data_IF_121918646527
#
_entry.id   IF_121918646527
#
_cell.length_a   1.000
_cell.length_b   1.000
_cell.length_c   1.000
_cell.angle_alpha   90.00
_cell.angle_beta   90.00
_cell.angle_gamma   90.00
#
_symmetry.space_group_name_H-M   'P 1'
#
loop_
_entity.id
_entity.type
_entity.pdbx_description
1 polymer ?
#
# COMPACT_ATOMS: atom_id res chain seq x y z
N UNK A 1 7.46 2.32 -16.73
CA UNK A 1 7.78 0.81 -16.51
C UNK A 1 7.97 0.55 -14.69
N UNK A 2 7.02 0.85 -14.01
CA UNK A 2 6.58 0.47 -12.59
C UNK A 2 7.61 -0.83 -11.92
N UNK A 3 7.90 -1.48 -12.45
CA UNK A 3 8.52 -3.08 -12.49
C UNK A 3 10.52 -2.64 -12.03
N UNK A 4 10.83 -1.89 -13.43
CA UNK A 4 12.25 -1.72 -13.99
C UNK A 4 12.47 -0.55 -12.65
N UNK A 5 11.83 0.37 -12.13
CA UNK A 5 11.74 1.41 -11.23
C UNK A 5 11.46 0.94 -9.94
N UNK A 6 11.50 -0.54 -9.94
CA UNK A 6 11.39 -1.17 -8.43
C UNK A 6 10.32 -0.62 -7.62
N UNK A 7 9.37 -0.68 -7.86
CA UNK A 7 7.62 -0.04 -7.40
C UNK A 7 7.57 -1.02 -6.79
N UNK A 8 7.66 -2.52 -6.78
CA UNK A 8 7.28 -3.66 -6.24
C UNK A 8 8.36 -3.68 -4.91
N UNK A 9 9.01 -2.98 -4.58
CA UNK A 9 9.92 -3.29 -3.53
C UNK A 9 9.56 -2.92 -2.26
N UNK A 10 9.08 -3.29 -1.02
CA UNK A 10 8.90 -2.56 -0.05
C UNK A 10 9.62 -1.69 0.10
N UNK A 11 11.05 -1.38 0.06
CA UNK A 11 12.02 -0.56 0.51
C UNK A 11 11.75 1.09 0.02
N UNK A 12 10.71 0.92 -1.29
CA UNK A 12 10.64 2.36 -1.85
C UNK A 12 9.41 2.74 -1.03
N UNK A 13 8.86 1.91 -0.37
CA UNK A 13 7.05 2.30 0.64
C UNK A 13 7.52 3.05 2.18
N UNK A 14 8.26 4.22 2.06
CA UNK A 14 8.64 4.38 3.85
C UNK A 14 7.55 4.49 4.99
N UNK A 15 7.29 4.27 5.45
CA UNK A 15 6.22 4.38 6.51
C UNK A 15 5.88 6.24 6.47
N UNK A 16 5.20 6.57 6.19
CA UNK A 16 4.44 8.39 6.53
C UNK A 16 3.66 8.11 7.03
N UNK A 17 3.80 8.57 8.53
CA UNK A 17 3.06 8.89 9.62
C UNK A 17 2.72 10.40 9.94
N UNK A 18 1.09 10.32 10.39
CA UNK A 18 0.90 11.94 11.13
C UNK A 18 1.39 11.97 12.74
N UNK A 19 1.72 12.75 13.22
CA UNK A 19 1.66 13.35 14.52
C UNK A 19 0.75 14.29 14.81
N UNK A 20 0.30 13.85 16.00
CA UNK A 20 -1.12 15.17 16.35
C UNK A 20 -0.60 16.27 16.25
N UNK A 21 0.72 16.48 16.73
CA UNK A 21 1.58 17.83 16.58
C UNK A 21 1.74 18.39 14.70
N UNK A 22 1.25 17.94 14.22
CA UNK A 22 1.33 18.01 12.54
C UNK A 22 0.32 19.00 12.76
N UNK A 23 0.41 20.40 11.55
CA UNK A 23 -0.73 21.25 11.98
C UNK A 23 -0.28 22.08 10.05
N UNK A 24 -1.06 22.32 9.70
CA UNK A 24 -1.43 23.45 8.53
C UNK A 24 -0.62 23.06 7.46
N UNK A 25 0.48 23.69 6.58
CA UNK A 25 1.10 23.02 5.57
C UNK A 25 1.68 21.87 5.43
N UNK A 26 2.58 21.57 6.63
CA UNK A 26 3.08 20.17 6.77
C UNK A 26 2.49 18.90 6.48
N UNK A 27 0.93 19.38 7.45
CA UNK A 27 0.09 18.35 7.38
C UNK A 27 -0.44 17.81 6.04
N UNK A 28 -0.35 19.08 5.08
CA UNK A 28 -1.01 18.49 3.78
C UNK A 28 0.02 18.34 2.65
N UNK A 29 1.35 18.60 3.25
CA UNK A 29 2.57 17.86 2.23
C UNK A 29 2.15 16.91 2.64
N UNK A 30 2.98 15.95 4.28
CA UNK A 30 2.59 14.79 4.32
C UNK A 30 1.56 13.89 3.65
N UNK A 31 0.36 14.36 3.99
CA UNK A 31 -0.86 13.51 2.95
C UNK A 31 -0.54 13.54 1.87
N UNK A 32 -0.55 14.76 0.90
CA UNK A 32 -0.05 14.36 -0.59
C UNK A 32 0.92 13.62 -0.71
N UNK A 33 1.86 13.75 0.03
CA UNK A 33 3.30 12.34 -0.40
C UNK A 33 2.16 11.52 0.01
N UNK A 34 1.99 10.96 1.07
CA UNK A 34 1.34 9.79 1.37
C UNK A 34 0.22 9.09 0.30
N UNK A 35 -0.80 10.42 -0.47
CA UNK A 35 -1.93 9.74 -1.52
C UNK A 35 -0.91 9.33 -2.27
N UNK A 36 0.37 10.11 -2.93
CA UNK A 36 1.39 9.93 -3.78
C UNK A 36 1.46 8.30 -3.81
N UNK A 37 2.56 8.08 -2.96
CA UNK A 37 2.74 6.73 -2.67
C UNK A 37 1.46 5.78 -2.60
N UNK A 38 0.47 5.85 -1.98
CA UNK A 38 -0.14 4.79 -1.76
C UNK A 38 -1.04 4.44 -3.29
N UNK A 39 -1.36 5.96 -4.16
CA UNK A 39 -1.68 5.66 -5.52
C UNK A 39 -0.57 4.74 -6.09
N UNK A 40 0.45 4.86 -6.36
CA UNK A 40 1.58 3.77 -6.63
C UNK A 40 1.23 2.72 -6.23
N UNK A 41 0.84 2.48 -5.24
CA UNK A 41 1.16 0.91 -4.57
C UNK A 41 -0.33 0.21 -4.86
N UNK A 42 -1.30 1.11 -5.12
CA UNK A 42 -2.79 0.40 -5.77
C UNK A 42 -2.39 0.24 -7.12
N UNK A 43 -1.79 1.04 -7.81
CA UNK A 43 -1.00 0.62 -9.27
C UNK A 43 -0.76 -0.70 -9.41
N UNK A 44 0.17 -0.84 -8.75
CA UNK A 44 0.90 -2.10 -8.63
C UNK A 44 0.22 -3.06 -8.70
N UNK A 45 -0.74 -2.99 -7.69
CA UNK A 45 -1.53 -4.15 -7.31
C UNK A 45 -2.79 -4.64 -8.11
N UNK A 46 -3.35 -3.37 -8.69
CA UNK A 46 -3.95 -3.38 -10.40
C UNK A 46 -3.27 -3.82 -11.06
N UNK A 47 -2.00 -3.57 -11.65
CA UNK A 47 -1.56 -4.27 -12.86
C UNK A 47 -1.12 -5.68 -12.77
N UNK A 48 -0.62 -5.85 -11.40
CA UNK A 48 -0.52 -7.59 -11.17
C UNK A 48 -1.67 -8.41 -11.38
N UNK A 49 -2.96 -8.02 -10.79
CA UNK A 49 -4.06 -8.24 -11.21
C UNK A 49 -4.72 -8.52 -12.72
N UNK A 50 -4.91 -7.78 -13.15
CA UNK A 50 -4.80 -7.65 -14.58
C UNK A 50 -3.68 -8.53 -15.57
N UNK A 51 -2.61 -8.42 -15.13
CA UNK A 51 -1.55 -9.22 -15.83
C UNK A 51 -1.77 -10.90 -15.63
N UNK A 52 -2.47 -11.35 -14.27
CA UNK A 52 -2.51 -12.63 -13.96
C UNK A 52 -3.96 -13.12 -14.67
N UNK A 53 -4.97 -11.85 -14.99
CA UNK A 53 -6.28 -11.75 -15.67
C UNK A 53 -5.79 -12.73 -16.97
N UNK A 54 -4.96 -11.52 -17.92
CA UNK A 54 -4.48 -11.61 -19.06
C UNK A 54 -4.08 -12.82 -19.28
N UNK A 55 -2.83 -13.39 -18.81
CA UNK A 55 -2.43 -14.59 -18.61
C UNK A 55 -3.44 -15.98 -18.24
N UNK A 56 -4.46 -15.74 -17.74
CA UNK A 56 -5.56 -16.81 -17.34
C UNK A 56 -6.08 -16.81 -19.40
N UNK A 57 -6.56 -15.56 -19.04
CA UNK A 57 -8.03 -15.75 -20.60
C UNK A 57 -6.36 -15.94 -21.73
N UNK A 58 -5.39 -15.64 -21.74
CA UNK A 58 -4.76 -16.25 -23.19
C UNK A 58 -4.19 -17.55 -23.42
N UNK A 59 -3.87 -18.14 -21.91
CA UNK A 59 -3.27 -19.86 -21.60
C UNK A 59 -1.83 -19.00 -21.81
N UNK A 60 -1.40 -18.13 -21.14
CA UNK A 60 -0.02 -17.56 -21.29
C UNK A 60 0.48 -17.93 -19.89
N UNK A 61 2.05 -18.12 -19.44
CA UNK A 61 2.71 -18.43 -18.70
C UNK A 61 2.49 -16.62 -17.79
N UNK A 62 2.18 -16.29 -17.10
CA UNK A 62 2.32 -15.21 -15.92
C UNK A 62 3.58 -14.42 -16.41
N UNK A 63 3.75 -12.75 -16.83
CA UNK A 63 4.83 -12.22 -16.80
C UNK A 63 5.01 -11.88 -15.42
N UNK A 64 4.56 -12.03 -14.68
CA UNK A 64 4.76 -11.38 -12.78
C UNK A 64 4.30 -12.31 -11.96
N UNK A 65 5.63 -12.64 -11.13
CA UNK A 65 5.41 -14.18 -10.22
C UNK A 65 5.02 -13.26 -8.90
N UNK A 66 3.69 -13.65 -8.06
CA UNK A 66 3.42 -13.12 -6.81
C UNK A 66 4.58 -12.97 -5.89
N UNK A 67 5.45 -13.85 -5.99
CA UNK A 67 6.97 -13.79 -5.13
C UNK A 67 7.86 -12.30 -5.77
N UNK A 68 7.63 -11.58 -6.74
CA UNK A 68 8.18 -10.34 -7.03
C UNK A 68 7.24 -8.75 -6.44
N UNK A 69 6.13 -9.07 -5.74
CA UNK A 69 5.52 -8.36 -5.09
C UNK A 69 5.55 -8.05 -3.20
N UNK A 70 6.83 -7.30 -3.05
CA UNK A 70 7.36 -7.43 -1.31
C UNK A 70 6.81 -5.86 -0.99
N UNK A 71 5.96 -5.40 -1.91
CA UNK A 71 5.30 -4.03 -1.40
C UNK A 71 4.66 -4.00 -0.68
N UNK A 72 3.90 -3.25 0.45
CA UNK A 72 3.56 -3.21 1.40
C UNK A 72 1.88 -3.19 0.87
N UNK A 73 1.04 -4.00 1.58
CA UNK A 73 -0.20 -3.65 0.79
C UNK A 73 -1.04 -2.44 1.50
N UNK A 74 -1.89 -2.38 0.33
CA UNK A 74 -3.10 -0.91 0.29
C UNK A 74 -3.14 -0.35 1.66
N UNK A 75 -3.54 0.61 1.94
CA UNK A 75 -3.66 1.13 3.34
C UNK A 75 -5.48 0.66 3.06
N UNK A 76 -6.36 1.29 4.51
CA UNK A 76 -7.87 0.48 4.59
C UNK A 76 -8.59 1.61 3.81
N UNK A 77 -9.53 1.20 3.34
CA UNK A 77 -10.53 2.10 2.04
C UNK A 77 -10.90 3.66 2.90
N UNK A 78 -11.04 3.57 4.21
CA UNK A 78 -11.14 4.75 5.08
C UNK A 78 -9.83 5.84 4.91
N UNK A 79 -9.50 5.17 4.76
CA UNK A 79 -8.01 6.48 5.41
C UNK A 79 -7.61 6.76 3.93
N UNK A 80 -7.89 5.76 2.60
CA UNK A 80 -8.09 6.27 1.25
C UNK A 80 -9.24 7.25 0.78
N UNK A 81 -9.89 7.23 1.50
CA UNK A 81 -11.57 7.58 0.51
C UNK A 81 -11.20 9.30 2.37
N UNK A 82 -10.21 9.44 3.09
CA UNK A 82 -10.34 10.45 3.89
C UNK A 82 -10.42 11.90 2.44
N UNK A 83 -11.50 12.71 2.66
CA UNK A 83 -11.43 13.95 2.35
C UNK A 83 -10.20 14.93 1.98
N UNK A 84 -9.55 15.39 3.86
CA UNK A 84 -8.83 16.27 4.14
C UNK A 84 -7.92 15.29 4.52
N UNK A 85 -6.61 16.08 4.55
CA UNK A 85 -5.65 16.33 5.28
C UNK A 85 -6.22 15.59 6.72
N UNK A 86 -7.04 16.65 7.40
CA UNK A 86 -7.50 16.45 9.08
C UNK A 86 -7.99 15.22 9.23
N UNK A 87 -8.99 14.84 8.15
CA UNK A 87 -9.18 13.36 8.85
C UNK A 87 -8.46 12.46 8.67
N UNK A 88 -7.60 12.55 7.25
CA UNK A 88 -6.79 11.36 7.49
C UNK A 88 -5.59 11.22 8.82
N UNK A 89 -5.64 12.07 9.11
CA UNK A 89 -4.56 12.27 10.52
C UNK A 89 -5.89 11.55 11.64
N UNK A 90 -6.70 12.52 11.74
CA UNK A 90 -7.46 11.58 12.69
C UNK A 90 -7.81 9.90 12.37
N UNK A 91 -8.32 9.73 11.53
CA UNK A 91 -8.38 7.99 11.23
C UNK A 91 -6.96 7.37 11.26
N UNK A 92 -5.63 7.85 11.03
CA UNK A 92 -4.25 7.18 10.73
C UNK A 92 -4.39 6.88 12.57
N UNK A 93 -4.40 8.33 13.47
CA UNK A 93 -3.99 8.67 14.65
C UNK A 93 -4.98 7.27 15.64
N UNK A 94 -6.11 7.14 15.18
CA UNK A 94 -7.45 6.41 15.14
C UNK A 94 -6.73 4.58 15.31
N UNK A 95 -6.50 4.57 13.93
CA UNK A 95 -5.71 3.13 13.88
C UNK A 95 -4.31 2.87 14.78
N UNK A 96 -3.55 3.58 14.97
CA UNK A 96 -2.45 3.63 16.22
C UNK A 96 -2.94 2.98 17.32
N UNK A 97 -4.07 3.90 17.79
CA UNK A 97 -4.43 4.08 19.05
C UNK A 97 -4.88 2.37 19.65
N UNK A 98 -5.68 2.02 18.36
CA UNK A 98 -6.61 0.71 18.33
C UNK A 98 -5.75 -0.78 18.47
N UNK A 99 -4.43 -0.39 18.48
CA UNK A 99 -3.38 -1.45 18.68
C UNK A 99 -3.38 -2.13 17.33
N UNK A 100 -3.80 -1.74 15.94
CA UNK A 100 -3.58 -2.19 14.94
C UNK A 100 -2.34 -1.46 14.43
N UNK A 101 -1.07 -1.89 15.27
CA UNK A 101 0.33 -1.79 15.09
C UNK A 101 0.53 -1.52 13.60
N UNK A 102 0.70 0.01 13.13
CA UNK A 102 1.33 0.51 12.06
C UNK A 102 2.73 -0.35 11.78
N UNK A 103 2.51 -1.42 11.99
CA UNK A 103 4.08 -2.24 12.23
C UNK A 103 3.56 -2.62 10.71
N UNK A 104 4.28 -2.04 9.88
CA UNK A 104 5.02 -2.78 8.13
C UNK A 104 3.92 -3.72 7.47
N UNK A 105 3.09 -2.81 6.69
CA UNK A 105 2.34 -3.36 6.09
C UNK A 105 2.88 -4.63 5.10
N UNK A 106 2.33 -5.75 5.72
CA UNK A 106 2.33 -7.21 5.38
C UNK A 106 2.46 -7.39 4.35
N UNK A 107 4.01 -7.49 3.03
CA UNK A 107 3.65 -7.90 1.99
C UNK A 107 2.40 -9.19 1.53
N UNK A 108 2.47 -9.42 0.52
CA UNK A 108 1.50 -10.06 -0.14
C UNK A 108 1.63 -11.64 0.24
N UNK A 109 3.17 -11.47 -0.12
CA UNK A 109 3.94 -13.23 0.28
C UNK A 109 4.01 -13.46 1.71
N UNK A 110 4.22 -12.48 2.46
CA UNK A 110 3.61 -12.97 4.17
C UNK A 110 1.81 -13.68 4.22
N UNK A 111 1.48 -12.99 3.27
CA UNK A 111 -0.20 -13.38 3.54
C UNK A 111 -0.07 -14.64 3.09
N UNK A 112 0.57 -14.94 2.44
CA UNK A 112 -0.02 -16.15 1.47
C UNK A 112 1.08 -17.32 2.28
N UNK A 113 1.96 -17.13 2.87
CA UNK A 113 2.92 -17.86 3.62
C UNK A 113 2.28 -18.37 5.13
N UNK A 114 0.72 -17.58 5.50
CA UNK A 114 0.42 -17.38 6.41
C UNK A 114 -0.90 -18.47 6.13
N UNK A 115 -1.56 -18.28 5.24
CA UNK A 115 -2.91 -19.23 4.67
C UNK A 115 -2.26 -20.97 4.95
N UNK A 116 -1.31 -21.06 4.58
CA UNK A 116 -0.67 -22.83 4.26
C UNK A 116 -1.06 -23.21 6.30
N UNK A 117 -1.31 -22.74 7.12
CA UNK A 117 -1.41 -23.04 8.08
C UNK A 117 -2.48 -23.22 8.99
N UNK A 118 -3.77 -23.08 7.90
CA UNK A 118 -5.32 -23.62 7.81
C UNK A 118 -5.31 -25.19 6.87
#
# INVERSE_FOLDING_TARGET
MLRRRGRFDAARYPLITAHPVDTGQILEYKWRLWVREESIKRLVYHLWQHEAHCSMVFRTSPVMSYAELSLPLPACPALWNAPDAKRWKELLCTQQAEGQSVLRPTPLTECVVNMDLL
#
